data_IF_741508949075
#
_entry.id   IF_741508949075
#
_cell.length_a   1.000
_cell.length_b   1.000
_cell.length_c   1.000
_cell.angle_alpha   90.00
_cell.angle_beta   90.00
_cell.angle_gamma   90.00
#
_symmetry.space_group_name_H-M   'P 1'
#
loop_
_entity.id
_entity.type
_entity.pdbx_description
1 polymer ?
#
# COMPACT_ATOMS: atom_id res chain seq x y z
N UNK A 1 4.94 10.77 51.35
CA UNK A 1 6.09 11.26 50.17
C UNK A 1 6.28 9.32 49.66
N UNK A 2 5.78 9.17 48.51
CA UNK A 2 5.57 8.21 48.06
C UNK A 2 4.71 8.25 46.64
N UNK A 3 5.08 9.07 45.74
CA UNK A 3 4.96 8.69 44.34
C UNK A 3 5.95 8.57 43.37
N UNK A 4 7.05 7.85 43.07
CA UNK A 4 7.92 8.31 42.15
C UNK A 4 8.32 7.43 41.41
N UNK A 5 7.82 6.25 41.38
CA UNK A 5 8.44 5.28 40.67
C UNK A 5 7.84 4.91 39.04
N UNK A 6 6.14 5.30 38.98
CA UNK A 6 5.16 5.63 37.99
C UNK A 6 5.85 5.67 36.64
N UNK A 7 6.16 7.17 36.41
CA UNK A 7 6.28 7.92 35.68
C UNK A 7 7.57 7.36 34.45
N UNK A 8 8.75 7.23 35.13
CA UNK A 8 9.60 6.53 34.25
C UNK A 8 9.23 5.85 33.57
N UNK A 9 8.52 4.82 34.20
CA UNK A 9 8.13 3.18 33.07
C UNK A 9 7.15 3.62 31.76
N UNK A 10 6.56 5.21 32.55
CA UNK A 10 5.15 5.28 31.19
C UNK A 10 6.19 6.03 30.05
N UNK A 11 7.13 6.52 30.58
CA UNK A 11 7.83 7.69 29.35
C UNK A 11 8.89 6.55 28.75
N UNK A 12 9.43 5.79 29.02
CA UNK A 12 9.99 4.67 28.38
C UNK A 12 9.21 3.76 27.27
N UNK A 13 7.91 3.70 28.16
CA UNK A 13 6.70 2.88 27.39
C UNK A 13 5.95 3.54 26.01
N UNK A 14 6.12 5.08 26.59
CA UNK A 14 5.65 6.24 25.32
C UNK A 14 6.54 6.51 24.46
N UNK A 15 7.77 6.11 24.87
CA UNK A 15 9.35 7.23 23.98
C UNK A 15 8.75 5.63 22.78
N UNK A 16 8.86 4.49 23.54
CA UNK A 16 8.97 3.33 22.54
C UNK A 16 7.48 3.18 20.97
N UNK A 17 6.42 3.66 22.24
CA UNK A 17 5.40 3.64 20.92
C UNK A 17 5.48 5.05 19.83
N UNK A 18 5.75 6.23 20.53
CA UNK A 18 6.41 7.00 19.89
C UNK A 18 6.97 6.85 18.46
N UNK A 19 7.62 6.21 18.76
CA UNK A 19 9.25 5.88 18.00
C UNK A 19 8.56 5.17 16.72
N UNK A 20 7.70 3.79 17.23
CA UNK A 20 6.76 3.17 16.64
C UNK A 20 6.01 3.77 15.69
N UNK A 21 4.95 4.69 16.30
CA UNK A 21 4.17 5.54 15.28
C UNK A 21 4.70 6.64 14.26
N UNK A 22 5.49 6.73 14.72
CA UNK A 22 6.59 7.97 13.65
C UNK A 22 7.41 7.06 12.27
N UNK A 23 7.66 5.88 12.68
CA UNK A 23 8.12 5.20 11.60
C UNK A 23 7.18 4.71 10.98
N UNK A 24 6.01 4.25 11.38
CA UNK A 24 4.84 3.77 10.50
C UNK A 24 3.61 5.24 10.04
N UNK A 25 4.05 6.32 10.44
CA UNK A 25 3.60 7.72 9.78
C UNK A 25 4.43 8.34 8.62
N UNK A 26 5.98 7.81 8.57
CA UNK A 26 6.92 7.99 7.57
C UNK A 26 6.26 6.85 6.59
N UNK A 27 5.89 5.43 6.96
CA UNK A 27 5.81 4.58 6.20
C UNK A 27 4.73 4.96 5.22
N UNK A 28 3.69 5.40 5.42
CA UNK A 28 2.54 6.01 4.58
C UNK A 28 2.72 7.32 3.72
N UNK A 29 3.71 8.27 4.54
CA UNK A 29 4.04 9.01 3.60
C UNK A 29 5.17 8.65 2.57
N UNK A 30 5.57 7.67 2.66
CA UNK A 30 6.95 7.09 1.52
C UNK A 30 6.22 6.31 0.53
N UNK A 31 5.14 5.37 0.41
CA UNK A 31 4.44 5.29 0.32
C UNK A 31 3.50 6.21 -0.66
N UNK A 32 3.09 7.37 -0.69
CA UNK A 32 2.40 8.45 -1.28
C UNK A 32 3.14 9.08 -2.11
N UNK A 33 4.12 9.17 -0.93
CA UNK A 33 5.60 9.97 -2.09
C UNK A 33 6.13 8.97 -3.13
N UNK A 34 6.01 7.76 -3.41
CA UNK A 34 6.48 6.72 -4.23
C UNK A 34 5.34 6.62 -5.61
N UNK A 35 4.01 7.29 -4.72
CA UNK A 35 2.97 7.09 -5.37
C UNK A 35 3.35 7.77 -6.90
N UNK A 36 3.35 9.13 -6.31
CA UNK A 36 3.39 9.87 -7.28
C UNK A 36 4.13 10.19 -8.30
N UNK A 37 5.49 9.96 -7.72
CA UNK A 37 6.62 9.42 -8.40
C UNK A 37 6.72 8.00 -9.39
N UNK A 38 6.12 6.80 -9.33
CA UNK A 38 5.36 5.82 -9.23
C UNK A 38 4.26 6.30 -10.83
N UNK A 39 3.55 7.00 -10.50
CA UNK A 39 2.62 7.53 -11.61
C UNK A 39 2.92 8.56 -12.49
N UNK A 40 4.10 9.17 -12.40
CA UNK A 40 5.05 9.67 -13.59
C UNK A 40 5.60 8.47 -14.62
N UNK A 41 6.73 7.95 -13.57
CA UNK A 41 7.72 7.17 -14.21
C UNK A 41 7.06 6.38 -14.78
N UNK A 42 5.50 4.95 -14.45
CA UNK A 42 4.74 4.21 -14.95
C UNK A 42 3.99 4.97 -16.12
N UNK A 43 3.44 6.27 -16.29
CA UNK A 43 3.17 6.89 -17.66
C UNK A 43 3.64 6.85 -18.35
N UNK A 44 5.30 7.35 -18.34
CA UNK A 44 5.97 7.88 -19.70
C UNK A 44 6.18 6.34 -20.02
N UNK A 45 6.60 5.31 -19.21
CA UNK A 45 6.59 3.86 -19.47
C UNK A 45 5.98 3.46 -20.33
N UNK A 46 4.22 3.21 -19.78
CA UNK A 46 3.34 3.12 -20.48
C UNK A 46 2.99 3.52 -21.81
N UNK A 47 3.74 5.14 -22.15
CA UNK A 47 3.58 5.17 -23.17
C UNK A 47 4.78 5.22 -24.48
N UNK A 48 5.81 4.42 -23.76
CA UNK A 48 6.93 3.88 -25.08
C UNK A 48 6.87 2.48 -24.84
N UNK A 49 6.46 1.35 -24.17
CA UNK A 49 6.83 0.02 -24.17
C UNK A 49 4.91 -0.44 -24.32
N UNK A 50 3.95 0.51 -24.21
CA UNK A 50 2.72 -0.13 -24.39
C UNK A 50 1.94 -0.20 -23.59
N UNK A 51 0.74 0.01 -23.14
CA UNK A 51 -0.21 0.01 -21.76
C UNK A 51 -0.45 -1.12 -21.20
N UNK A 52 -0.83 -2.56 -22.09
CA UNK A 52 -0.91 -3.92 -21.13
C UNK A 52 0.35 -4.31 -21.18
N UNK A 53 0.95 -4.16 -21.63
CA UNK A 53 2.86 -4.82 -20.92
C UNK A 53 3.18 -3.41 -19.95
N UNK A 54 3.00 -2.48 -19.72
CA UNK A 54 2.78 -2.07 -18.56
C UNK A 54 2.35 -1.63 -17.31
N UNK A 55 1.35 -2.52 -17.56
CA UNK A 55 -0.01 -2.64 -16.44
C UNK A 55 0.76 -4.62 -16.00
N UNK A 56 1.18 -5.59 -16.84
CA UNK A 56 1.83 -6.52 -16.46
C UNK A 56 3.09 -6.37 -15.43
N UNK A 57 4.11 -5.68 -16.08
CA UNK A 57 5.08 -5.14 -15.57
C UNK A 57 4.64 -4.53 -13.40
N UNK A 58 3.98 -3.77 -13.86
CA UNK A 58 2.89 -3.18 -12.43
C UNK A 58 2.70 -3.78 -11.36
N UNK A 59 1.95 -5.19 -12.52
CA UNK A 59 1.54 -6.12 -11.69
C UNK A 59 2.71 -7.04 -11.11
N UNK A 60 2.96 -7.50 -11.42
CA UNK A 60 4.58 -8.18 -10.91
C UNK A 60 5.17 -7.32 -9.94
N UNK A 61 5.45 -6.62 -10.06
CA UNK A 61 6.28 -5.15 -9.04
C UNK A 61 5.69 -5.25 -8.01
N UNK A 62 4.14 -4.82 -8.22
CA UNK A 62 3.04 -5.03 -6.95
C UNK A 62 3.28 -6.24 -6.45
N UNK A 63 3.54 -7.43 -6.79
CA UNK A 63 3.65 -8.63 -5.91
C UNK A 63 5.06 -8.85 -5.22
N UNK A 64 6.01 -8.31 -5.93
CA UNK A 64 7.28 -8.50 -5.48
C UNK A 64 7.18 -7.61 -4.01
N UNK A 65 6.45 -6.22 -4.23
CA UNK A 65 6.42 -5.76 -3.14
C UNK A 65 5.90 -5.82 -2.18
N UNK A 66 4.64 -6.92 -2.10
CA UNK A 66 3.64 -7.51 -1.20
C UNK A 66 4.61 -8.60 -0.64
N UNK A 67 4.96 -8.97 -1.44
CA UNK A 67 6.28 -10.53 -0.69
C UNK A 67 7.36 -9.91 -0.11
N UNK A 68 8.16 -8.60 -0.24
CA UNK A 68 8.89 -8.61 0.84
C UNK A 68 8.20 -7.28 1.71
N UNK A 69 7.32 -6.75 1.96
CA UNK A 69 5.94 -6.83 2.95
C UNK A 69 5.57 -7.91 3.78
N UNK A 70 5.68 -9.07 3.26
CA UNK A 70 5.36 -10.04 3.84
C UNK A 70 6.43 -10.54 4.52
N UNK A 71 7.85 -10.76 4.04
CA UNK A 71 8.81 -11.26 4.55
C UNK A 71 9.07 -10.31 5.54
N UNK A 72 9.23 -8.82 5.43
CA UNK A 72 9.27 -8.07 6.54
C UNK A 72 9.24 -8.06 7.62
N UNK A 73 7.89 -8.35 7.66
CA UNK A 73 6.71 -9.09 8.61
C UNK A 73 7.22 -9.55 9.84
N UNK A 74 7.07 -11.05 8.76
CA UNK A 74 7.81 -11.96 9.26
C UNK A 74 9.07 -12.13 10.35
N UNK A 75 10.51 -11.01 9.76
CA UNK A 75 11.67 -10.77 9.80
C UNK A 75 11.54 -9.76 11.24
N UNK A 76 10.52 -9.32 11.60
CA UNK A 76 10.38 -7.68 12.39
C UNK A 76 11.12 -6.93 12.34
N UNK A 77 11.42 -6.33 10.59
CA UNK A 77 12.29 -5.20 10.36
C UNK A 77 11.66 -4.25 10.11
N UNK A 78 11.26 -3.35 10.66
CA UNK A 78 10.53 -2.23 10.63
C UNK A 78 11.25 -1.14 9.04
N UNK A 79 12.49 -1.28 8.46
CA UNK A 79 13.19 -0.60 7.50
C UNK A 79 13.02 -1.27 6.11
N UNK A 80 13.10 -2.85 6.34
CA UNK A 80 12.34 -4.12 4.97
C UNK A 80 10.91 -3.86 4.75
N UNK A 81 10.14 -3.28 5.53
CA UNK A 81 8.52 -3.00 5.19
C UNK A 81 8.81 -1.46 4.44
N UNK A 82 9.47 -0.46 4.85
CA UNK A 82 9.68 1.10 4.48
C UNK A 82 9.88 0.61 2.87
N UNK A 83 10.48 -0.04 2.86
CA UNK A 83 11.12 -0.66 1.37
C UNK A 83 10.43 -1.16 0.27
N UNK A 84 9.32 -2.20 1.26
CA UNK A 84 8.37 -2.70 0.70
C UNK A 84 7.12 -1.67 0.14
N UNK A 85 7.06 -0.64 1.35
CA UNK A 85 6.32 0.07 0.97
C UNK A 85 6.35 1.23 -0.09
N UNK A 86 7.46 1.40 -0.01
CA UNK A 86 8.30 2.45 -1.12
C UNK A 86 8.12 1.33 -2.45
N UNK A 87 8.54 0.29 -2.94
CA UNK A 87 7.80 -0.68 -3.92
C UNK A 87 6.58 -0.67 -4.45
N UNK A 88 5.97 -0.68 -3.31
CA UNK A 88 4.75 -1.12 -3.62
C UNK A 88 3.73 0.57 -3.95
N UNK A 89 4.51 1.30 -3.11
CA UNK A 89 3.67 2.95 -3.62
C UNK A 89 4.14 3.35 -5.51
N UNK A 90 5.87 3.04 -5.41
CA UNK A 90 5.70 2.94 -7.07
C UNK A 90 4.66 2.54 -7.98
N UNK A 91 4.25 1.11 -7.43
CA UNK A 91 3.50 0.41 -8.97
C UNK A 91 2.15 0.63 -8.57
N UNK A 92 1.96 1.05 -7.08
CA UNK A 92 0.23 1.43 -6.88
C UNK A 92 0.45 2.86 -8.26
N UNK A 93 0.81 3.67 -8.50
CA UNK A 93 0.40 4.59 -9.67
C UNK A 93 0.22 4.41 -10.91
N UNK A 94 0.31 2.96 -10.76
CA UNK A 94 -0.39 2.53 -12.52
C UNK A 94 -2.04 2.49 -12.73
N UNK A 95 -2.34 2.80 -11.78
CA UNK A 95 -4.42 3.12 -11.64
C UNK A 95 -4.64 3.82 -12.82
N UNK A 96 -4.03 5.25 -12.88
CA UNK A 96 -4.58 6.41 -13.91
C UNK A 96 -3.77 5.38 -15.54
N UNK A 97 -3.06 4.58 -15.56
CA UNK A 97 -2.51 4.22 -16.95
C UNK A 97 -3.63 3.04 -17.23
N UNK A 98 -3.77 2.46 -15.92
CA UNK A 98 -5.17 1.12 -16.26
C UNK A 98 -6.46 1.45 -16.88
N UNK A 99 -6.69 2.64 -16.19
CA UNK A 99 -8.06 3.70 -16.87
C UNK A 99 -7.64 4.33 -18.36
N UNK A 100 -6.46 4.57 -18.35
CA UNK A 100 -6.36 5.28 -20.18
C UNK A 100 -6.78 3.81 -21.00
N UNK A 101 -5.94 2.59 -20.46
CA UNK A 101 -6.02 1.56 -21.06
C UNK A 101 -7.51 0.93 -21.25
N UNK A 102 -7.89 0.83 -20.21
CA UNK A 102 -9.96 0.74 -20.57
C UNK A 102 -10.48 1.52 -21.49
N UNK A 103 -10.12 3.00 -21.20
CA UNK A 103 -10.58 3.87 -22.35
C UNK A 103 -10.09 3.34 -23.68
N UNK A 104 -9.59 3.05 -24.11
CA UNK A 104 -8.43 2.78 -25.78
C UNK A 104 -9.53 1.77 -26.09
N UNK A 105 -9.99 0.38 -25.05
CA UNK A 105 -10.71 -0.75 -25.60
C UNK A 105 -12.57 -0.49 -25.75
N UNK A 106 -12.73 0.64 -25.36
CA UNK A 106 -14.06 1.15 -25.34
C UNK A 106 -14.43 1.99 -25.92
N UNK A 107 -15.67 1.81 -26.95
CA UNK A 107 -16.53 2.70 -28.16
C UNK A 107 -16.77 3.96 -27.32
N UNK A 108 -16.70 5.66 -28.02
CA UNK A 108 -17.02 6.72 -27.11
C UNK A 108 -18.05 6.86 -26.63
N UNK A 109 -19.25 5.66 -26.55
CA UNK A 109 -20.62 5.65 -26.17
C UNK A 109 -20.31 4.93 -24.50
N UNK A 110 -19.63 4.33 -24.74
CA UNK A 110 -19.26 3.37 -23.26
C UNK A 110 -17.85 3.68 -22.45
N UNK A 111 -17.29 4.65 -22.70
CA UNK A 111 -15.92 5.14 -22.15
C UNK A 111 -16.37 5.55 -21.04
N UNK A 112 -17.15 5.77 -20.32
CA UNK A 112 -17.45 6.58 -18.99
C UNK A 112 -18.51 5.39 -18.18
N UNK A 113 -18.70 4.63 -18.75
CA UNK A 113 -19.93 3.19 -18.36
C UNK A 113 -18.59 2.44 -18.10
N UNK A 114 -17.28 2.37 -18.67
CA UNK A 114 -16.16 1.30 -18.59
C UNK A 114 -15.17 1.78 -17.54
N UNK A 115 -14.77 2.91 -17.25
CA UNK A 115 -14.71 3.44 -16.22
C UNK A 115 -15.31 3.41 -14.88
N UNK A 116 -16.26 3.99 -15.18
CA UNK A 116 -17.38 3.89 -13.85
C UNK A 116 -17.28 2.49 -13.26
N UNK A 117 -17.69 1.10 -13.95
CA UNK A 117 -17.37 -0.41 -13.49
C UNK A 117 -15.92 -0.51 -12.92
N UNK A 118 -15.19 0.50 -13.61
CA UNK A 118 -13.87 0.04 -12.92
C UNK A 118 -13.61 0.70 -11.27
N UNK A 119 -14.09 1.60 -11.93
CA UNK A 119 -13.99 2.56 -9.96
C UNK A 119 -14.80 1.72 -9.08
N UNK A 120 -16.11 1.38 -9.89
CA UNK A 120 -16.95 0.13 -8.87
C UNK A 120 -16.05 -0.72 -8.48
N UNK A 121 -15.47 -1.32 -8.87
CA UNK A 121 -14.61 -2.87 -8.69
C UNK A 121 -13.51 -1.88 -7.63
N UNK A 122 -12.96 -1.09 -7.99
CA UNK A 122 -11.81 -0.43 -7.01
C UNK A 122 -12.35 0.02 -5.46
N UNK A 123 -13.23 0.26 -5.87
CA UNK A 123 -14.25 0.70 -4.18
C UNK A 123 -14.82 -0.58 -3.68
N UNK A 124 -15.33 -1.46 -4.27
CA UNK A 124 -15.51 -2.48 -3.10
C UNK A 124 -14.39 -3.23 -2.79
N UNK A 125 -13.11 -3.24 -3.25
CA UNK A 125 -12.04 -4.00 -3.07
C UNK A 125 -11.69 -3.43 -1.56
N UNK A 126 -11.57 -1.93 -1.69
CA UNK A 126 -11.57 -1.51 -0.28
C UNK A 126 -12.47 -1.49 0.71
N UNK A 127 -13.39 -1.97 0.47
CA UNK A 127 -14.85 -2.21 1.22
C UNK A 127 -14.45 -3.74 1.84
N UNK A 128 -13.44 -4.68 0.99
CA UNK A 128 -13.18 -5.70 1.35
C UNK A 128 -12.44 -6.03 2.06
N UNK A 129 -11.13 -4.92 1.86
CA UNK A 129 -9.91 -4.69 2.17
C UNK A 129 -9.61 -4.99 4.13
N UNK A 130 -10.58 -4.56 4.72
CA UNK A 130 -10.11 -4.25 6.25
C UNK A 130 -10.46 -5.73 6.92
N UNK A 131 -11.70 -6.20 5.99
CA UNK A 131 -12.49 -8.09 6.70
C UNK A 131 -11.28 -8.71 6.34
N UNK A 132 -10.88 -8.79 4.97
CA UNK A 132 -9.44 -9.86 4.86
C UNK A 132 -8.24 -9.58 6.03
N UNK A 133 -8.16 -8.36 6.36
CA UNK A 133 -6.89 -8.43 6.39
C UNK A 133 -7.02 -8.47 8.52
N UNK A 134 -8.32 -8.38 8.54
CA UNK A 134 -8.33 -8.91 9.75
C UNK A 134 -8.54 -10.27 10.35
N UNK A 135 -9.04 -10.99 9.18
CA UNK A 135 -8.87 -12.47 9.28
C UNK A 135 -7.21 -13.06 9.46
N UNK A 136 -6.71 -12.13 8.16
CA UNK A 136 -5.25 -13.06 8.02
C UNK A 136 -4.42 -12.89 9.35
N UNK A 137 -4.73 -11.37 10.29
CA UNK A 137 -4.33 -10.87 11.20
C UNK A 137 -4.63 -11.91 12.80
N UNK A 138 -5.73 -12.25 12.40
CA UNK A 138 -6.39 -12.99 13.93
C UNK A 138 -5.89 -14.58 13.87
N UNK A 139 -5.54 -15.06 12.16
CA UNK A 139 -5.48 -16.61 11.77
C UNK A 139 -3.69 -17.02 12.16
N UNK A 140 -2.72 -15.70 11.55
CA UNK A 140 -1.66 -16.20 11.87
C UNK A 140 -0.92 -15.76 12.92
N UNK A 141 -1.38 -14.32 13.57
CA UNK A 141 -0.98 -14.15 14.51
C UNK A 141 -1.34 -13.84 15.78
N UNK A 142 -2.52 -14.97 15.69
CA UNK A 142 -3.17 -14.84 17.15
C UNK A 142 -3.80 -13.79 17.93
N UNK A 143 -3.76 -12.38 17.67
CA UNK A 143 -3.85 -11.23 18.08
C UNK A 143 -4.47 -10.22 16.98
N UNK A 144 -5.55 -9.39 17.91
CA UNK A 144 -6.13 -8.58 16.79
C UNK A 144 -5.28 -7.33 17.09
N UNK A 145 -4.85 -6.46 15.97
CA UNK A 145 -3.65 -5.83 15.70
C UNK A 145 -4.47 -4.52 15.93
N UNK A 146 -6.03 -4.70 17.14
CA UNK A 146 -6.32 -3.97 17.23
C UNK A 146 -5.49 -3.81 18.94
N UNK A 147 -4.95 -2.49 18.93
CA UNK A 147 -3.93 -2.61 20.64
C UNK A 147 -3.13 -3.90 20.80
#
# INVERSE_FOLDING_TARGET
MVIAPLDSARSCSFASTLLQNILYSASLAAYSFAMIFGATVLGQLSDRIGRTRTLGLALIGSLAGYLVCGAAVALKMPMLFLLGRFVGGLFAGSVPVAQVALLDMKTKENRMTGIGLGMFAVTSGYIFDPIGTDFVVNVLFGRPMWF
#
